data_IF_464406875573
#
_entry.id   IF_464406875573
#
_cell.length_a   1.000
_cell.length_b   1.000
_cell.length_c   1.000
_cell.angle_alpha   90.00
_cell.angle_beta   90.00
_cell.angle_gamma   90.00
#
_symmetry.space_group_name_H-M   'P 1'
#
loop_
_entity.id
_entity.type
_entity.pdbx_description
1 polymer ?
#
# COMPACT_ATOMS: atom_id res chain seq x y z
N UNK A 1 74.68 -60.26 -51.09
CA UNK A 1 74.19 -60.38 -52.08
C UNK A 1 72.67 -61.21 -51.52
N UNK A 2 71.85 -60.78 -51.66
CA UNK A 2 71.08 -59.26 -52.40
C UNK A 2 70.73 -58.23 -51.88
N UNK A 3 71.05 -56.70 -52.09
CA UNK A 3 70.78 -55.42 -51.27
C UNK A 3 69.78 -55.05 -50.78
N UNK A 4 69.57 -54.97 -50.04
CA UNK A 4 68.40 -54.17 -48.92
C UNK A 4 67.57 -52.71 -49.92
N UNK A 5 68.30 -52.21 -50.26
CA UNK A 5 67.92 -51.14 -50.93
C UNK A 5 66.93 -50.79 -52.06
N UNK A 6 66.69 -51.98 -52.78
CA UNK A 6 65.61 -52.39 -53.64
C UNK A 6 64.16 -52.19 -53.08
N UNK A 7 64.07 -52.36 -51.97
CA UNK A 7 62.63 -52.38 -51.27
C UNK A 7 62.10 -51.51 -50.47
N UNK A 8 62.86 -51.02 -50.02
CA UNK A 8 62.82 -49.38 -49.31
C UNK A 8 62.01 -48.17 -50.84
N UNK A 9 62.80 -48.27 -51.72
CA UNK A 9 62.55 -47.20 -52.63
C UNK A 9 61.18 -47.94 -53.89
N UNK A 10 61.06 -48.67 -53.62
CA UNK A 10 59.70 -49.43 -53.93
C UNK A 10 58.18 -48.76 -53.00
N UNK A 11 58.95 -49.13 -51.95
CA UNK A 11 57.12 -48.87 -50.52
C UNK A 11 57.03 -47.28 -50.67
N UNK A 12 58.58 -46.42 -51.06
CA UNK A 12 58.32 -44.75 -50.29
C UNK A 12 58.04 -44.97 -52.11
N UNK A 13 58.20 -45.35 -53.10
CA UNK A 13 57.59 -44.08 -54.57
C UNK A 13 55.67 -44.71 -54.33
N UNK A 14 55.35 -45.81 -53.65
CA UNK A 14 53.88 -46.30 -53.61
C UNK A 14 53.45 -45.31 -52.55
N UNK A 15 53.95 -44.90 -51.80
CA UNK A 15 53.55 -43.89 -50.39
C UNK A 15 53.68 -42.19 -51.20
N UNK A 16 54.47 -42.04 -51.72
CA UNK A 16 55.06 -40.96 -52.79
C UNK A 16 54.01 -40.85 -53.59
N UNK A 17 53.38 -41.57 -54.71
CA UNK A 17 52.18 -41.99 -55.65
C UNK A 17 50.94 -41.72 -54.67
N UNK A 18 50.87 -42.44 -53.73
CA UNK A 18 49.27 -41.75 -52.63
C UNK A 18 49.39 -40.55 -52.28
N UNK A 19 50.41 -39.90 -51.70
CA UNK A 19 50.31 -38.41 -51.79
C UNK A 19 50.03 -37.65 -52.29
N UNK A 20 50.27 -37.86 -53.57
CA UNK A 20 50.17 -36.72 -55.06
C UNK A 20 49.08 -37.48 -55.95
N UNK A 21 48.30 -38.28 -54.91
CA UNK A 21 46.74 -38.10 -54.93
C UNK A 21 46.08 -38.14 -53.59
N UNK A 22 46.63 -36.86 -52.96
CA UNK A 22 46.23 -36.37 -52.00
C UNK A 22 44.73 -36.19 -52.66
N UNK A 23 43.12 -36.61 -52.42
CA UNK A 23 42.11 -36.06 -53.29
C UNK A 23 42.10 -34.59 -53.02
N UNK A 24 42.27 -33.67 -54.20
CA UNK A 24 42.48 -32.50 -54.17
C UNK A 24 40.48 -32.25 -53.94
N UNK A 25 40.13 -31.43 -52.96
CA UNK A 25 38.90 -31.83 -52.55
C UNK A 25 38.57 -30.28 -53.26
N UNK A 26 37.49 -30.50 -54.78
CA UNK A 26 37.25 -29.37 -54.85
C UNK A 26 37.00 -28.48 -54.55
N UNK A 27 37.31 -26.87 -55.31
CA UNK A 27 37.45 -25.76 -54.72
C UNK A 27 35.96 -25.40 -54.40
N UNK A 28 34.97 -25.79 -54.72
CA UNK A 28 33.59 -25.52 -54.85
C UNK A 28 33.20 -26.60 -53.74
N UNK A 29 33.52 -27.96 -53.02
CA UNK A 29 33.38 -28.21 -51.85
C UNK A 29 33.87 -27.77 -50.99
N UNK A 30 35.11 -26.63 -51.10
CA UNK A 30 35.93 -26.11 -49.94
C UNK A 30 34.84 -25.10 -49.24
N UNK A 31 34.76 -24.14 -50.45
CA UNK A 31 33.57 -22.73 -50.64
C UNK A 31 32.29 -23.44 -49.91
N UNK A 32 32.04 -24.73 -49.78
CA UNK A 32 30.36 -24.63 -49.81
C UNK A 32 30.64 -25.68 -48.13
N UNK A 33 31.79 -26.44 -47.62
CA UNK A 33 32.07 -25.98 -46.55
C UNK A 33 32.35 -25.24 -45.98
N UNK A 34 33.07 -24.29 -46.06
CA UNK A 34 33.19 -22.36 -45.25
C UNK A 34 31.86 -22.22 -45.02
N UNK A 35 30.99 -21.80 -45.82
CA UNK A 35 29.58 -21.13 -45.92
C UNK A 35 29.12 -22.25 -45.21
N UNK A 36 28.70 -23.37 -44.80
CA UNK A 36 28.40 -24.36 -44.13
C UNK A 36 28.51 -24.38 -42.31
N UNK A 37 29.41 -23.84 -42.18
CA UNK A 37 30.86 -23.61 -40.92
C UNK A 37 30.34 -22.25 -40.63
N UNK A 38 30.50 -21.37 -41.19
CA UNK A 38 29.75 -19.65 -41.29
C UNK A 38 28.43 -20.06 -40.42
N UNK A 39 27.55 -20.58 -41.49
CA UNK A 39 26.32 -20.14 -40.69
C UNK A 39 25.74 -21.32 -39.73
N UNK A 40 26.53 -22.25 -39.43
CA UNK A 40 26.63 -22.65 -37.99
C UNK A 40 26.97 -22.32 -36.89
N UNK A 41 27.90 -21.13 -37.34
CA UNK A 41 28.96 -20.22 -36.11
C UNK A 41 27.69 -19.27 -36.14
N UNK A 42 27.35 -18.64 -37.44
CA UNK A 42 26.05 -17.65 -36.63
C UNK A 42 24.66 -18.08 -36.35
N UNK A 43 24.19 -19.28 -36.26
CA UNK A 43 23.08 -19.81 -35.24
C UNK A 43 23.74 -20.11 -33.59
N UNK A 44 24.96 -20.78 -33.46
CA UNK A 44 25.66 -20.56 -32.84
C UNK A 44 25.78 -19.57 -31.73
N UNK A 45 26.36 -18.25 -31.92
CA UNK A 45 26.08 -17.25 -31.77
C UNK A 45 24.61 -16.53 -31.41
N UNK A 46 23.56 -16.51 -32.36
CA UNK A 46 22.29 -15.95 -31.87
C UNK A 46 22.16 -16.98 -30.59
N UNK A 47 22.18 -18.21 -30.48
CA UNK A 47 21.77 -19.10 -29.67
C UNK A 47 22.28 -18.44 -28.03
N UNK A 48 23.95 -18.11 -28.16
CA UNK A 48 24.49 -17.95 -27.21
C UNK A 48 24.14 -16.28 -26.35
N UNK A 49 23.75 -15.15 -27.83
CA UNK A 49 22.96 -14.04 -27.49
C UNK A 49 21.80 -14.14 -26.63
N UNK A 50 21.25 -14.72 -27.15
CA UNK A 50 19.34 -15.35 -26.38
C UNK A 50 19.71 -16.01 -25.12
N UNK A 51 20.63 -16.82 -24.92
CA UNK A 51 20.90 -17.07 -23.13
C UNK A 51 21.18 -16.10 -22.19
N UNK A 52 21.90 -15.02 -23.15
CA UNK A 52 22.77 -14.51 -22.48
C UNK A 52 21.33 -13.18 -21.70
N UNK A 53 20.48 -12.68 -22.87
CA UNK A 53 19.98 -11.91 -23.12
C UNK A 53 18.99 -12.77 -21.62
N UNK A 54 18.58 -13.54 -21.98
CA UNK A 54 17.45 -14.53 -20.62
C UNK A 54 17.86 -14.47 -19.84
N UNK A 55 19.41 -14.58 -19.15
CA UNK A 55 19.98 -14.30 -17.92
C UNK A 55 20.28 -12.65 -17.53
N UNK A 56 20.25 -12.14 -18.22
CA UNK A 56 20.13 -10.18 -17.77
C UNK A 56 18.37 -10.20 -17.63
N UNK A 57 17.60 -10.87 -18.62
CA UNK A 57 15.90 -10.70 -18.10
C UNK A 57 15.61 -10.89 -16.39
N UNK A 58 16.31 -11.96 -15.28
CA UNK A 58 16.17 -12.83 -15.19
C UNK A 58 16.41 -12.23 -13.86
N UNK A 59 17.90 -11.62 -14.53
CA UNK A 59 18.73 -10.46 -13.18
C UNK A 59 18.22 -9.00 -13.13
N UNK A 60 17.33 -9.07 -13.94
CA UNK A 60 16.45 -7.45 -13.82
C UNK A 60 15.24 -7.51 -12.79
N UNK A 61 14.42 -8.78 -13.08
CA UNK A 61 13.76 -8.96 -12.34
C UNK A 61 14.17 -9.26 -11.10
N UNK A 62 14.89 -10.14 -10.81
CA UNK A 62 15.95 -10.31 -9.19
C UNK A 62 16.15 -8.94 -8.59
N UNK A 63 16.92 -8.00 -9.69
CA UNK A 63 16.96 -6.44 -9.06
C UNK A 63 16.09 -5.55 -8.56
N UNK A 64 14.80 -5.74 -9.44
CA UNK A 64 14.14 -4.83 -9.16
C UNK A 64 13.15 -5.64 -7.54
N UNK A 65 12.65 -7.05 -7.85
CA UNK A 65 12.23 -7.51 -6.48
C UNK A 65 12.74 -7.24 -5.09
N UNK A 66 14.05 -7.39 -5.35
CA UNK A 66 15.06 -6.79 -4.25
C UNK A 66 14.85 -5.33 -3.90
N UNK A 67 14.87 -4.37 -4.47
CA UNK A 67 14.86 -3.21 -5.07
C UNK A 67 13.36 -2.37 -3.78
N UNK A 68 11.88 -3.52 -4.55
CA UNK A 68 10.61 -3.30 -4.36
C UNK A 68 10.73 -3.83 -2.65
N UNK A 69 11.15 -4.98 -2.49
CA UNK A 69 11.44 -5.70 -0.90
C UNK A 69 12.13 -4.44 0.02
N UNK A 70 13.38 -4.08 -0.24
CA UNK A 70 13.83 -2.76 0.31
C UNK A 70 13.03 -1.31 0.77
N UNK A 71 11.98 -0.84 -0.49
CA UNK A 71 11.52 0.02 -0.57
C UNK A 71 10.14 -0.09 0.49
N UNK A 72 9.46 -1.58 0.55
CA UNK A 72 8.92 -2.15 1.81
C UNK A 72 9.10 -2.26 2.89
N UNK A 73 10.30 -2.67 3.52
CA UNK A 73 10.97 -2.51 4.80
C UNK A 73 11.23 -0.91 5.09
N UNK A 74 11.39 -0.30 4.78
CA UNK A 74 11.79 1.74 4.71
C UNK A 74 10.34 1.59 5.39
N UNK A 75 9.33 1.36 4.08
CA UNK A 75 8.26 2.30 4.56
C UNK A 75 7.43 1.52 5.91
N UNK A 76 7.65 0.00 6.45
CA UNK A 76 7.25 -0.50 7.54
C UNK A 76 8.29 0.37 8.87
N UNK A 77 9.22 0.29 8.49
CA UNK A 77 10.19 1.57 9.31
C UNK A 77 9.28 2.85 9.73
N UNK A 78 9.12 3.18 8.94
CA UNK A 78 8.34 4.83 8.89
C UNK A 78 7.36 4.79 9.52
N UNK A 79 6.38 3.62 8.62
CA UNK A 79 5.43 3.56 10.07
C UNK A 79 5.11 3.00 11.17
N UNK A 80 5.86 2.45 11.90
CA UNK A 80 6.99 2.09 13.06
C UNK A 80 7.07 3.42 13.96
N UNK A 81 7.80 4.09 13.49
CA UNK A 81 8.47 5.42 13.77
C UNK A 81 7.64 5.92 14.33
N UNK A 82 6.59 6.16 13.20
CA UNK A 82 5.50 7.27 13.60
C UNK A 82 4.27 6.96 14.47
N UNK A 83 4.05 5.40 14.50
CA UNK A 83 3.28 4.51 15.66
C UNK A 83 4.43 5.21 17.25
N UNK A 84 5.51 5.02 17.23
CA UNK A 84 5.84 5.30 18.76
C UNK A 84 6.20 7.08 19.00
N UNK A 85 6.12 7.45 17.84
CA UNK A 85 6.45 9.45 17.94
C UNK A 85 4.94 9.59 18.81
N UNK A 86 3.98 8.94 18.15
CA UNK A 86 2.66 8.97 18.58
C UNK A 86 2.01 8.78 19.74
N UNK A 87 2.81 7.36 19.95
CA UNK A 87 2.57 6.75 21.70
C UNK A 87 3.26 7.77 22.37
N UNK A 88 4.51 8.48 22.12
CA UNK A 88 5.31 9.28 22.66
C UNK A 88 4.21 10.62 23.12
N UNK A 89 4.26 11.11 22.28
CA UNK A 89 3.05 12.63 21.80
C UNK A 89 2.03 11.88 23.35
N UNK A 90 1.32 10.85 23.30
CA UNK A 90 0.03 10.97 23.77
C UNK A 90 0.36 10.69 25.09
N UNK A 91 1.67 9.80 25.38
CA UNK A 91 2.56 9.84 27.32
C UNK A 91 2.63 11.31 27.52
N UNK A 92 3.20 11.82 27.27
CA UNK A 92 3.68 13.34 27.55
C UNK A 92 1.99 14.59 27.60
N UNK A 93 1.30 14.31 26.60
CA UNK A 93 0.10 14.70 26.89
C UNK A 93 -0.66 14.20 28.37
N UNK A 94 -0.44 12.73 28.54
CA UNK A 94 -1.10 12.32 29.77
C UNK A 94 -0.43 12.85 30.85
N UNK A 95 0.71 13.03 30.74
CA UNK A 95 1.68 13.49 32.08
C UNK A 95 1.05 14.93 32.50
N UNK A 96 0.93 16.03 31.10
CA UNK A 96 0.97 17.15 31.80
C UNK A 96 -0.32 17.26 31.68
N UNK A 97 -1.38 16.46 31.54
CA UNK A 97 -2.62 16.70 32.30
C UNK A 97 -2.72 16.24 33.68
N UNK A 98 -1.91 15.19 33.88
CA UNK A 98 -2.16 14.68 35.00
C UNK A 98 -1.34 15.69 36.48
N UNK A 99 -0.48 16.41 35.61
CA UNK A 99 0.24 17.69 36.00
C UNK A 99 -0.47 18.44 36.34
N UNK A 100 -1.50 18.71 35.69
CA UNK A 100 -2.36 20.40 35.35
C UNK A 100 -3.56 19.84 36.86
N UNK A 101 -3.91 18.46 36.55
CA UNK A 101 -5.09 18.11 37.24
C UNK A 101 -4.47 18.06 39.20
N UNK A 102 -3.24 17.64 39.06
CA UNK A 102 -2.83 17.81 40.64
C UNK A 102 -2.65 19.33 41.00
N UNK A 103 -2.05 20.05 40.07
CA UNK A 103 -2.17 21.61 40.21
C UNK A 103 -3.20 22.45 40.78
N UNK A 104 -4.07 21.83 40.31
CA UNK A 104 -5.38 22.31 40.55
C UNK A 104 -6.08 21.53 41.73
N UNK A 105 -6.09 20.32 42.12
CA UNK A 105 -6.27 20.02 43.27
C UNK A 105 -5.69 20.79 44.70
N UNK A 106 -4.69 21.02 44.47
CA UNK A 106 -3.93 21.55 45.21
C UNK A 106 -4.46 23.22 45.58
N UNK A 107 -4.52 23.84 44.54
CA UNK A 107 -5.45 24.82 44.77
C UNK A 107 -6.60 24.94 45.38
N UNK A 108 -7.57 23.88 44.64
CA UNK A 108 -8.73 24.06 45.62
C UNK A 108 -9.09 23.68 46.82
N UNK A 109 -7.88 22.45 47.48
CA UNK A 109 -7.76 22.39 49.15
C UNK A 109 -7.25 23.58 49.45
N UNK A 110 -6.64 24.46 49.03
CA UNK A 110 -5.50 25.74 49.35
C UNK A 110 -6.92 26.79 49.59
N UNK A 111 -7.89 26.62 48.51
CA UNK A 111 -9.17 27.72 48.58
C UNK A 111 -10.20 26.91 49.72
N UNK A 112 -10.05 26.15 49.75
CA UNK A 112 -11.50 25.58 50.63
C UNK A 112 -10.94 25.73 52.33
N UNK A 113 -9.49 25.64 52.69
CA UNK A 113 -8.82 25.90 53.56
C UNK A 113 -9.05 27.64 54.24
N UNK A 114 -8.78 28.23 53.27
CA UNK A 114 -8.51 29.83 53.43
C UNK A 114 -9.96 30.28 53.63
N UNK A 115 -11.03 29.54 52.76
CA UNK A 115 -12.71 29.72 53.13
C UNK A 115 -13.45 29.34 54.76
N UNK A 116 -12.79 28.11 55.13
CA UNK A 116 -13.25 27.67 56.46
C UNK A 116 -12.18 28.78 57.37
N UNK A 117 -11.12 29.19 57.31
CA UNK A 117 -10.59 30.12 58.15
C UNK A 117 -11.43 31.54 58.13
N UNK A 118 -11.76 31.60 57.09
CA UNK A 118 -12.48 32.74 56.82
C UNK A 118 -13.70 33.17 57.69
N UNK A 119 -14.40 31.94 57.83
CA UNK A 119 -15.92 31.50 57.85
C UNK A 119 -15.54 31.35 59.71
N UNK A 120 -14.47 30.75 60.41
CA UNK A 120 -14.36 30.37 61.24
C UNK A 120 -14.08 32.11 62.24
N UNK A 121 -13.52 32.76 61.45
CA UNK A 121 -13.34 33.95 61.65
C UNK A 121 -14.33 34.87 62.17
N UNK A 122 -15.20 34.98 60.83
CA UNK A 122 -16.90 35.57 61.21
C UNK A 122 -17.03 35.26 62.37
N UNK A 123 -17.46 33.96 62.20
CA UNK A 123 -18.83 33.53 63.51
C UNK A 123 -17.42 33.93 65.04
N UNK A 124 -16.07 34.09 65.39
CA UNK A 124 -15.79 34.39 66.04
C UNK A 124 -15.66 35.59 66.50
N UNK A 125 -15.96 36.32 65.69
CA UNK A 125 -16.26 38.17 65.74
C UNK A 125 -17.40 38.37 65.77
N UNK A 126 -18.34 37.70 65.66
CA UNK A 126 -19.57 37.43 65.75
C UNK A 126 -20.46 37.04 66.91
N UNK A 127 -19.74 36.18 67.66
CA UNK A 127 -19.76 35.65 68.87
C UNK A 127 -18.85 36.43 70.15
N UNK A 128 -17.91 37.14 69.49
CA UNK A 128 -17.31 38.15 70.73
C UNK A 128 -18.41 39.44 71.06
N UNK A 129 -18.76 39.96 69.56
CA UNK A 129 -19.91 41.00 69.14
C UNK A 129 -21.08 40.95 70.65
N UNK A 130 -21.74 39.64 70.60
CA UNK A 130 -22.52 39.30 70.84
C UNK A 130 -22.68 39.01 72.43
N UNK A 131 -21.42 38.59 72.64
CA UNK A 131 -20.88 38.15 74.50
C UNK A 131 -20.95 39.82 74.84
N UNK A 132 -20.09 40.80 74.34
CA UNK A 132 -19.77 41.88 74.74
C UNK A 132 -21.17 42.69 74.91
N UNK A 133 -21.89 42.45 73.91
CA UNK A 133 -23.74 42.98 74.03
C UNK A 133 -24.57 43.13 75.29
N UNK A 134 -23.97 41.46 75.54
CA UNK A 134 -25.41 40.56 76.31
C UNK A 134 -24.30 40.64 78.12
N UNK A 135 -23.16 41.32 78.00
CA UNK A 135 -22.23 41.31 78.90
C UNK A 135 -23.26 42.89 79.56
N UNK A 136 -23.16 43.81 78.95
CA UNK A 136 -22.96 45.20 78.70
C UNK A 136 -24.94 45.08 79.36
N UNK A 137 -25.47 44.12 78.78
CA UNK A 137 -26.81 44.58 79.21
C UNK A 137 -27.20 43.85 80.10
N UNK A 138 -26.59 42.88 80.70
CA UNK A 138 -26.33 41.89 81.75
C UNK A 138 -26.06 43.06 83.45
N UNK A 139 -25.11 43.86 83.27
CA UNK A 139 -24.12 45.02 83.81
C UNK A 139 -25.39 46.08 84.58
N UNK A 140 -25.91 46.43 82.80
CA UNK A 140 -27.64 47.43 83.15
C UNK A 140 -28.90 46.67 84.15
N UNK A 141 -28.81 45.59 83.79
CA UNK A 141 -30.14 45.00 84.25
C UNK A 141 -29.72 45.13 85.65
N UNK A 142 -28.51 44.47 86.24
CA UNK A 142 -27.66 44.02 87.38
C UNK A 142 -28.48 45.34 87.95
N UNK A 143 -27.63 46.50 87.67
CA UNK A 143 -27.95 47.88 88.47
C UNK A 143 -29.34 48.31 88.70
N UNK A 144 -30.03 48.37 87.98
CA UNK A 144 -31.83 48.50 87.58
C UNK A 144 -32.00 47.60 88.99
N UNK A 145 -31.98 46.74 88.88
CA UNK A 145 -32.68 45.65 90.20
C UNK A 145 -32.23 45.71 91.45
N UNK A 146 -30.68 45.99 91.97
CA UNK A 146 -30.34 45.98 92.45
C UNK A 146 -30.84 47.60 93.56
N UNK A 147 -30.72 48.67 92.39
CA UNK A 147 -31.39 50.41 93.21
C UNK A 147 -32.64 49.66 93.50
N UNK A 148 -33.58 49.12 92.69
CA UNK A 148 -35.29 48.40 93.22
C UNK A 148 -35.17 48.00 94.31
N UNK A 149 -34.37 46.88 94.17
CA UNK A 149 -34.31 45.83 95.83
C UNK A 149 -33.97 46.99 96.76
N UNK A 150 -33.04 48.10 96.76
CA UNK A 150 -32.38 48.81 97.75
C UNK A 150 -34.09 50.08 97.84
N UNK A 151 -34.78 50.39 97.21
CA UNK A 151 -35.47 51.09 97.31
C UNK A 151 -37.11 50.18 97.95
N UNK A 152 -37.31 48.71 97.85
CA UNK A 152 -38.11 47.98 98.10
C UNK A 152 -37.52 47.80 99.85
N UNK A 153 -36.41 47.24 99.97
CA UNK A 153 -36.10 47.30 101.44
C UNK A 153 -35.98 48.52 102.21
N UNK A 154 -35.88 49.76 101.59
CA UNK A 154 -36.18 50.74 102.45
C UNK A 154 -37.51 51.35 103.20
N UNK A 155 -38.45 50.70 101.86
CA UNK A 155 -39.89 50.66 102.43
C UNK A 155 -40.80 50.25 103.21
N UNK A 156 -39.84 49.28 103.91
CA UNK A 156 -40.50 48.08 104.50
C UNK A 156 -40.02 48.21 105.76
N UNK A 157 -40.37 48.86 106.93
CA UNK A 157 -39.67 49.58 108.01
C UNK A 157 -39.46 49.23 109.13
N UNK A 158 -40.37 47.43 109.67
CA UNK A 158 -40.89 46.65 110.67
C UNK A 158 -39.86 45.45 110.81
N UNK A 159 -39.36 45.15 109.24
CA UNK A 159 -38.53 44.14 109.73
C UNK A 159 -36.60 43.97 110.32
N UNK A 160 -36.27 43.23 110.63
CA UNK A 160 -35.21 42.98 111.81
C UNK A 160 -33.80 43.76 111.15
N UNK A 161 -33.08 44.28 111.11
CA UNK A 161 -31.91 44.40 110.41
C UNK A 161 -31.02 42.96 110.02
N UNK A 162 -31.10 42.05 110.65
CA UNK A 162 -30.24 40.79 110.46
C UNK A 162 -30.69 40.20 109.38
N UNK A 163 -32.86 40.09 109.54
CA UNK A 163 -33.00 39.41 108.61
C UNK A 163 -33.13 39.99 106.82
N UNK A 164 -33.37 41.43 107.37
CA UNK A 164 -32.80 42.39 105.92
C UNK A 164 -32.13 41.77 105.08
N UNK A 165 -30.30 41.92 105.65
CA UNK A 165 -29.18 41.51 105.31
C UNK A 165 -29.49 40.28 104.55
N UNK A 166 -29.79 39.23 104.87
CA UNK A 166 -29.92 37.73 104.98
C UNK A 166 -30.78 37.67 103.28
N UNK A 167 -31.86 38.26 103.42
CA UNK A 167 -33.07 38.60 102.05
C UNK A 167 -32.08 39.18 100.82
N UNK A 168 -31.61 39.97 101.14
CA UNK A 168 -30.43 41.06 100.04
C UNK A 168 -29.37 40.46 99.63
N UNK A 169 -28.55 39.17 100.43
CA UNK A 169 -27.88 38.23 100.43
C UNK A 169 -28.46 36.97 99.72
N UNK A 170 -29.40 36.66 99.46
CA UNK A 170 -30.03 35.36 98.88
C UNK A 170 -30.65 36.09 97.94
N UNK A 171 -31.30 36.88 97.90
CA UNK A 171 -31.66 37.76 95.76
C UNK A 171 -30.59 38.13 95.73
N UNK A 172 -28.77 38.37 95.68
CA UNK A 172 -28.11 38.92 95.36
C UNK A 172 -27.46 37.59 94.84
N UNK A 173 -27.70 36.60 94.95
CA UNK A 173 -26.93 34.93 94.96
C UNK A 173 -27.88 34.47 93.78
N UNK A 174 -29.10 34.51 94.09
CA UNK A 174 -30.23 34.09 93.46
C UNK A 174 -30.41 34.66 91.66
N UNK A 175 -29.88 35.80 91.96
CA UNK A 175 -29.40 37.23 90.64
C UNK A 175 -28.45 36.67 89.63
N UNK A 176 -27.09 36.26 90.96
CA UNK A 176 -26.26 36.05 90.02
C UNK A 176 -26.09 34.38 89.84
N UNK A 177 -26.91 33.50 90.14
CA UNK A 177 -26.92 32.27 89.32
C UNK A 177 -28.02 32.53 88.36
N UNK A 178 -29.06 33.01 88.30
CA UNK A 178 -29.39 33.54 86.79
C UNK A 178 -28.91 34.17 86.12
N UNK A 179 -27.84 34.82 85.97
CA UNK A 179 -27.11 35.50 85.27
C UNK A 179 -26.15 34.59 84.81
N UNK A 180 -25.51 33.95 85.37
CA UNK A 180 -24.58 32.53 85.20
C UNK A 180 -25.07 31.57 84.24
N UNK A 181 -26.24 31.24 84.38
CA UNK A 181 -27.32 30.61 83.71
C UNK A 181 -27.51 31.14 82.15
N UNK A 182 -27.64 32.25 81.99
CA UNK A 182 -28.09 33.12 81.16
C UNK A 182 -27.28 33.04 79.88
N UNK A 183 -25.69 33.56 80.82
CA UNK A 183 -24.46 33.30 80.13
C UNK A 183 -23.68 32.34 79.55
N UNK A 184 -24.14 30.83 80.38
CA UNK A 184 -23.85 29.66 80.31
C UNK A 184 -24.75 29.30 78.93
N UNK A 185 -26.40 29.64 78.43
CA UNK A 185 -26.92 29.61 77.96
C UNK A 185 -26.85 29.84 76.32
N UNK A 186 -26.05 31.33 76.75
CA UNK A 186 -25.61 32.34 75.45
C UNK A 186 -24.80 31.83 74.77
N UNK A 187 -23.76 31.24 75.80
CA UNK A 187 -22.36 30.12 75.13
C UNK A 187 -22.82 29.16 74.60
N UNK A 188 -23.75 28.31 74.90
CA UNK A 188 -24.38 27.44 74.63
C UNK A 188 -24.79 26.96 72.97
N UNK A 189 -25.95 28.73 73.06
CA UNK A 189 -26.48 28.96 71.45
C UNK A 189 -25.02 29.16 70.41
N UNK A 190 -24.05 30.07 70.87
CA UNK A 190 -22.76 30.34 70.00
C UNK A 190 -22.19 28.87 69.75
N UNK A 191 -21.81 27.69 70.61
CA UNK A 191 -21.14 26.64 70.27
C UNK A 191 -22.21 25.84 69.35
N UNK A 192 -23.90 25.93 69.36
CA UNK A 192 -24.65 24.88 68.58
C UNK A 192 -24.61 25.88 66.56
N UNK A 193 -24.82 27.45 67.13
CA UNK A 193 -24.17 27.91 65.87
C UNK A 193 -22.77 27.53 65.29
N UNK A 194 -21.75 27.84 65.78
CA UNK A 194 -20.50 27.46 65.55
C UNK A 194 -20.80 25.83 64.66
N UNK A 195 -20.90 25.13 65.58
CA UNK A 195 -21.33 23.19 64.66
C UNK A 195 -22.06 23.46 63.67
N UNK A 196 -23.51 23.87 63.57
CA UNK A 196 -24.27 23.82 62.33
C UNK A 196 -23.34 24.95 61.04
N UNK A 197 -22.88 25.71 61.22
CA UNK A 197 -21.26 26.74 60.16
C UNK A 197 -20.98 25.79 59.81
N UNK A 198 -20.16 24.81 60.52
CA UNK A 198 -18.73 23.66 60.43
C UNK A 198 -19.51 22.73 59.40
N UNK A 199 -20.45 22.20 59.99
CA UNK A 199 -21.27 21.45 59.08
C UNK A 199 -21.78 21.68 57.68
N UNK A 200 -22.47 23.08 58.02
CA UNK A 200 -22.90 22.78 56.31
C UNK A 200 -21.48 23.56 55.42
N UNK A 201 -20.32 24.43 55.78
CA UNK A 201 -19.19 24.46 55.18
C UNK A 201 -18.41 22.65 54.98
N UNK A 202 -19.09 21.81 55.66
CA UNK A 202 -17.71 20.78 55.38
C UNK A 202 -18.81 19.76 54.40
N UNK A 203 -19.89 20.10 53.95
CA UNK A 203 -21.37 19.49 52.96
C UNK A 203 -20.63 20.29 51.33
N UNK A 204 -21.17 22.01 51.69
CA UNK A 204 -20.50 22.30 50.76
C UNK A 204 -18.90 22.35 49.65
N UNK A 205 -18.18 21.89 50.94
CA UNK A 205 -16.97 21.80 50.14
C UNK A 205 -16.64 20.45 49.78
N UNK A 206 -17.22 19.28 50.11
CA UNK A 206 -17.46 18.01 49.97
C UNK A 206 -18.03 18.14 48.26
N UNK A 207 -18.94 19.03 48.34
CA UNK A 207 -20.27 18.92 46.96
C UNK A 207 -19.22 19.21 45.86
N UNK A 208 -18.72 20.62 46.34
CA UNK A 208 -17.03 21.36 45.06
C UNK A 208 -16.50 20.16 44.50
N UNK A 209 -16.03 19.52 46.10
CA UNK A 209 -14.70 18.99 45.40
C UNK A 209 -15.57 17.52 44.82
N UNK A 210 -16.33 16.91 44.61
CA UNK A 210 -17.14 15.85 44.09
C UNK A 210 -17.61 16.65 42.87
N UNK A 211 -18.08 17.72 42.24
CA UNK A 211 -18.40 18.05 41.11
C UNK A 211 -16.66 18.12 40.52
N UNK A 212 -15.66 18.93 40.84
CA UNK A 212 -14.06 19.28 40.64
C UNK A 212 -13.59 17.69 39.62
N UNK A 213 -13.94 16.70 41.29
CA UNK A 213 -13.50 15.66 40.64
C UNK A 213 -14.03 14.73 39.25
N UNK A 214 -15.52 14.93 39.08
CA UNK A 214 -16.88 14.33 38.01
C UNK A 214 -15.90 15.23 36.80
N UNK A 215 -15.55 16.37 37.08
CA UNK A 215 -15.07 17.34 35.99
C UNK A 215 -13.84 17.02 35.41
N UNK A 216 -12.90 16.71 36.41
CA UNK A 216 -11.53 15.59 35.82
C UNK A 216 -11.86 14.32 35.28
N UNK A 217 -12.40 13.71 35.96
CA UNK A 217 -12.94 12.45 34.81
C UNK A 217 -13.69 12.55 33.42
N UNK A 218 -14.21 13.70 33.80
CA UNK A 218 -14.38 13.89 32.22
C UNK A 218 -13.47 15.05 31.14
N UNK A 219 -12.90 15.41 31.72
CA UNK A 219 -11.74 15.74 30.86
C UNK A 219 -10.08 14.56 30.71
N UNK A 220 -10.33 13.91 31.45
CA UNK A 220 -9.55 12.51 30.96
C UNK A 220 -10.97 11.50 30.07
N UNK A 221 -11.54 11.27 30.11
CA UNK A 221 -12.58 10.43 29.40
C UNK A 221 -12.53 11.14 27.86
N UNK A 222 -12.51 12.64 27.99
CA UNK A 222 -12.65 13.24 26.37
C UNK A 222 -10.95 12.94 26.28
N UNK A 223 -9.88 12.86 26.73
CA UNK A 223 -8.74 13.17 25.94
C UNK A 223 -8.48 11.74 25.53
N UNK A 224 -8.28 10.52 26.31
CA UNK A 224 -8.57 9.23 26.31
C UNK A 224 -9.33 9.07 24.81
N UNK A 225 -10.42 9.35 24.62
CA UNK A 225 -11.44 9.12 23.36
C UNK A 225 -10.33 9.88 21.99
N UNK A 226 -10.42 11.21 22.21
CA UNK A 226 -9.70 12.03 21.22
C UNK A 226 -8.45 10.63 20.82
N UNK A 227 -7.39 10.79 21.36
CA UNK A 227 -6.53 9.63 21.53
C UNK A 227 -6.49 8.61 20.98
N UNK A 228 -7.95 7.64 20.76
CA UNK A 228 -8.55 6.56 20.57
C UNK A 228 -8.35 7.28 18.62
N UNK A 229 -9.56 8.02 18.70
CA UNK A 229 -9.62 8.72 17.88
C UNK A 229 -8.32 8.95 16.34
N UNK A 230 -7.79 9.10 17.27
CA UNK A 230 -6.40 9.66 16.57
C UNK A 230 -5.52 8.61 15.94
N UNK A 231 -5.45 7.26 17.00
CA UNK A 231 -4.77 5.94 16.76
C UNK A 231 -5.57 5.39 15.46
N UNK A 232 -7.13 5.69 15.76
CA UNK A 232 -7.65 4.88 14.39
C UNK A 232 -7.43 5.58 13.50
N UNK A 233 -7.51 6.72 13.42
CA UNK A 233 -7.42 7.50 11.80
C UNK A 233 -5.77 7.73 11.29
N UNK A 234 -4.66 7.20 12.31
CA UNK A 234 -3.55 6.96 12.27
C UNK A 234 -3.28 5.49 11.47
N UNK A 235 -4.40 4.55 12.08
CA UNK A 235 -4.32 2.48 11.50
C UNK A 235 -4.80 2.86 9.83
N UNK A 236 -5.28 3.65 9.79
CA UNK A 236 -6.47 3.79 8.35
C UNK A 236 -5.26 4.39 7.86
N UNK A 237 -5.06 5.66 8.08
CA UNK A 237 -3.89 6.13 7.01
C UNK A 237 -2.72 5.26 6.55
N UNK A 238 -2.46 4.60 7.80
CA UNK A 238 -0.72 3.69 7.24
C UNK A 238 -1.41 2.36 6.36
N UNK A 239 -3.01 1.73 6.53
CA UNK A 239 -2.93 1.55 5.57
C UNK A 239 -3.44 1.06 3.58
N UNK A 240 -3.81 2.48 4.40
CA UNK A 240 -4.09 3.38 2.63
C UNK A 240 -2.77 3.00 2.39
N UNK A 241 -1.89 3.95 2.79
CA UNK A 241 -0.33 4.41 2.19
C UNK A 241 0.35 2.80 2.24
N UNK A 242 0.07 2.06 2.71
CA UNK A 242 0.73 0.67 2.32
C UNK A 242 0.19 0.27 1.30
N UNK A 243 -0.90 0.12 1.55
CA UNK A 243 -1.94 -0.27 -0.34
C UNK A 243 -1.82 0.50 -1.12
N UNK A 244 -1.29 1.81 -1.31
CA UNK A 244 -0.88 2.94 -2.21
C UNK A 244 0.62 2.30 -2.86
N UNK A 245 1.53 1.76 -1.69
CA UNK A 245 2.88 1.27 -2.66
C UNK A 245 2.90 0.04 -2.57
N UNK A 246 1.92 -1.10 -2.49
CA UNK A 246 1.41 -2.36 -3.11
C UNK A 246 1.29 -1.97 -4.38
N UNK A 247 0.24 -1.80 -4.77
CA UNK A 247 -0.43 -1.34 -6.25
C UNK A 247 0.89 -0.84 -7.01
N UNK A 248 1.64 0.58 -6.73
CA UNK A 248 2.66 0.83 -7.55
C UNK A 248 3.44 -0.18 -7.22
N UNK A 249 3.65 -0.70 -6.99
CA UNK A 249 5.21 -2.07 -6.99
C UNK A 249 4.43 -3.15 -7.86
N UNK A 250 3.49 -3.49 -7.65
CA UNK A 250 2.63 -4.58 -8.12
C UNK A 250 2.57 -4.08 -9.69
N UNK A 251 2.36 -3.13 -10.15
CA UNK A 251 2.09 -1.98 -11.47
C UNK A 251 3.07 -1.95 -11.89
N UNK A 252 4.54 -1.55 -11.59
CA UNK A 252 5.80 -1.38 -11.47
C UNK A 252 6.55 -3.06 -12.57
N UNK A 253 6.67 -3.95 -11.42
CA UNK A 253 6.95 -5.42 -11.61
C UNK A 253 5.92 -5.93 -13.24
N UNK A 254 4.47 -5.91 -12.61
CA UNK A 254 4.17 -5.90 -13.51
C UNK A 254 4.70 -5.70 -15.77
N UNK A 255 4.85 -3.97 -15.21
CA UNK A 255 5.38 -3.69 -17.12
C UNK A 255 6.41 -4.14 -16.90
N UNK A 256 7.30 -4.01 -16.15
CA UNK A 256 8.72 -4.82 -16.52
C UNK A 256 8.60 -6.34 -17.00
N UNK A 257 8.03 -7.33 -16.37
CA UNK A 257 7.49 -8.52 -16.70
C UNK A 257 7.06 -8.71 -18.14
N UNK A 258 5.59 -7.20 -18.16
CA UNK A 258 5.52 -7.32 -19.77
C UNK A 258 6.76 -6.88 -20.78
N UNK A 259 7.42 -6.10 -20.55
CA UNK A 259 8.10 -5.18 -21.14
C UNK A 259 9.44 -6.77 -21.64
N UNK A 260 10.31 -7.02 -20.65
CA UNK A 260 10.78 -8.06 -21.02
C UNK A 260 10.01 -9.13 -21.93
N UNK A 261 8.67 -10.07 -21.57
CA UNK A 261 8.24 -11.20 -22.48
C UNK A 261 8.27 -10.51 -23.72
N UNK A 262 7.77 -9.13 -24.33
CA UNK A 262 7.77 -8.52 -25.36
C UNK A 262 9.23 -8.85 -26.11
N UNK A 263 10.09 -8.13 -25.56
CA UNK A 263 11.59 -8.15 -25.61
C UNK A 263 11.92 -9.26 -26.53
N UNK A 264 11.41 -10.91 -25.68
CA UNK A 264 12.39 -12.09 -26.06
C UNK A 264 11.04 -12.46 -27.01
N UNK A 265 9.90 -12.10 -26.99
CA UNK A 265 9.20 -12.45 -28.39
C UNK A 265 9.83 -11.75 -29.63
N UNK A 266 10.08 -10.66 -29.51
CA UNK A 266 10.79 -10.28 -30.90
C UNK A 266 12.14 -10.25 -30.85
N UNK A 267 12.93 -11.01 -30.03
CA UNK A 267 14.11 -11.46 -30.49
C UNK A 267 13.54 -13.15 -30.90
N UNK A 268 12.68 -13.30 -30.60
CA UNK A 268 12.06 -15.19 -31.30
C UNK A 268 11.74 -15.14 -32.58
N UNK A 269 11.12 -13.79 -33.00
CA UNK A 269 10.35 -13.96 -34.24
C UNK A 269 11.65 -13.20 -35.51
N UNK A 270 12.65 -12.09 -34.47
CA UNK A 270 13.70 -11.74 -35.87
C UNK A 270 14.29 -13.27 -36.17
N UNK A 271 14.85 -14.13 -34.71
CA UNK A 271 15.20 -15.21 -35.27
C UNK A 271 15.12 -16.28 -35.88
N UNK A 272 13.47 -16.48 -36.10
CA UNK A 272 12.88 -17.07 -37.12
C UNK A 272 12.56 -16.41 -38.43
N UNK A 273 12.48 -15.05 -38.53
CA UNK A 273 12.51 -14.60 -39.77
C UNK A 273 13.68 -14.89 -40.70
N UNK A 274 14.93 -14.64 -39.75
CA UNK A 274 16.11 -14.54 -40.43
C UNK A 274 16.45 -16.32 -40.69
N UNK A 275 16.04 -17.30 -39.50
CA UNK A 275 16.03 -18.80 -40.24
C UNK A 275 15.72 -18.93 -41.75
N UNK A 276 14.12 -18.51 -41.10
CA UNK A 276 13.17 -19.04 -42.76
C UNK A 276 13.61 -18.33 -44.21
N UNK A 277 14.14 -17.04 -43.67
CA UNK A 277 14.62 -16.00 -44.83
C UNK A 277 15.94 -17.03 -45.70
N UNK A 278 17.17 -18.02 -44.34
CA UNK A 278 18.08 -18.66 -44.76
C UNK A 278 18.25 -19.85 -45.87
N UNK A 279 16.65 -20.38 -45.33
CA UNK A 279 15.98 -21.59 -46.04
C UNK A 279 15.81 -21.96 -46.96
N UNK A 280 14.73 -20.55 -47.57
CA UNK A 280 14.39 -19.78 -48.45
C UNK A 280 15.58 -19.44 -49.26
N UNK A 281 16.50 -18.85 -49.41
CA UNK A 281 17.85 -19.02 -49.68
C UNK A 281 18.63 -20.25 -50.73
N UNK A 282 18.71 -21.08 -49.53
CA UNK A 282 18.80 -22.39 -49.79
C UNK A 282 18.50 -23.47 -50.58
N UNK A 283 17.12 -23.29 -50.44
CA UNK A 283 16.21 -23.81 -51.21
C UNK A 283 16.23 -23.01 -52.78
N UNK A 284 16.37 -22.10 -52.93
CA UNK A 284 16.17 -21.46 -54.48
C UNK A 284 17.48 -21.96 -55.28
N UNK A 285 18.79 -21.51 -54.06
CA UNK A 285 19.89 -22.47 -54.86
C UNK A 285 20.13 -23.94 -55.07
N UNK A 286 19.23 -24.55 -54.51
CA UNK A 286 19.27 -26.42 -55.06
C UNK A 286 18.30 -26.07 -55.86
N UNK A 287 17.33 -25.99 -56.06
CA UNK A 287 16.43 -25.87 -57.23
C UNK A 287 17.38 -25.43 -58.14
N UNK A 288 18.54 -24.40 -58.27
CA UNK A 288 18.73 -23.84 -59.74
C UNK A 288 19.84 -24.67 -59.69
N UNK A 289 20.77 -25.46 -59.16
CA UNK A 289 21.78 -26.37 -58.64
C UNK A 289 20.91 -27.43 -59.97
N UNK A 290 19.99 -28.06 -59.39
CA UNK A 290 19.22 -29.41 -60.06
C UNK A 290 18.96 -28.63 -61.16
N UNK A 291 18.02 -27.42 -62.05
CA UNK A 291 18.21 -26.96 -63.04
C UNK A 291 19.26 -26.67 -63.81
N UNK A 292 20.55 -26.74 -63.54
CA UNK A 292 21.71 -26.66 -64.12
C UNK A 292 22.27 -28.20 -64.63
N UNK A 293 22.06 -28.83 -63.12
CA UNK A 293 22.41 -30.42 -63.95
C UNK A 293 21.73 -31.23 -64.41
N UNK A 294 20.47 -30.55 -64.47
CA UNK A 294 19.11 -31.99 -65.34
C UNK A 294 19.96 -32.32 -66.64
N UNK A 295 19.76 -33.38 -67.12
CA UNK A 295 20.79 -34.09 -68.40
C UNK A 295 20.32 -33.59 -69.47
N UNK A 296 21.78 -33.52 -70.60
CA UNK A 296 21.26 -32.91 -71.55
C UNK A 296 19.97 -33.64 -72.61
N UNK A 297 20.07 -35.37 -72.46
CA UNK A 297 18.96 -35.94 -73.12
C UNK A 297 17.81 -35.55 -71.96
N UNK A 298 17.53 -35.14 -71.19
CA UNK A 298 16.04 -34.43 -71.07
C UNK A 298 15.86 -33.12 -71.45
N UNK A 299 16.79 -32.45 -71.49
CA UNK A 299 16.37 -31.00 -72.05
C UNK A 299 16.03 -30.97 -73.60
N UNK A 300 17.04 -32.19 -74.19
CA UNK A 300 17.00 -31.97 -75.28
C UNK A 300 15.25 -32.54 -75.81
N UNK A 301 15.00 -34.00 -75.26
CA UNK A 301 13.81 -34.48 -74.93
C UNK A 301 12.31 -33.61 -74.90
N UNK A 302 12.26 -33.24 -73.87
CA UNK A 302 11.47 -32.07 -73.46
C UNK A 302 11.46 -30.77 -74.68
N UNK A 303 12.67 -30.05 -75.24
CA UNK A 303 12.08 -29.33 -76.23
C UNK A 303 11.88 -30.27 -77.47
N UNK A 304 11.92 -31.35 -77.85
CA UNK A 304 11.26 -32.41 -78.63
C UNK A 304 10.01 -32.27 -78.83
N UNK A 305 9.38 -32.56 -77.27
CA UNK A 305 8.13 -32.82 -76.91
C UNK A 305 7.65 -31.31 -76.79
N UNK A 306 8.37 -30.38 -76.80
CA UNK A 306 7.50 -29.65 -77.04
C UNK A 306 7.22 -28.36 -78.19
N UNK A 307 8.31 -28.84 -79.10
CA UNK A 307 8.36 -28.94 -80.54
C UNK A 307 7.47 -29.80 -81.31
N UNK A 308 7.40 -31.00 -81.08
CA UNK A 308 6.21 -31.75 -81.57
C UNK A 308 4.71 -31.24 -80.86
N UNK A 309 4.43 -30.61 -79.89
CA UNK A 309 2.98 -30.44 -79.54
C UNK A 309 2.82 -28.96 -80.27
N UNK A 310 3.91 -27.95 -80.41
CA UNK A 310 3.64 -27.08 -81.15
C UNK A 310 3.35 -27.23 -82.49
N UNK A 311 4.13 -28.34 -83.13
CA UNK A 311 3.99 -28.80 -84.52
C UNK A 311 2.28 -29.47 -84.94
N UNK A 312 2.11 -30.16 -83.97
CA UNK A 312 0.86 -30.94 -83.83
C UNK A 312 -0.46 -29.72 -83.39
N UNK A 313 -0.13 -28.97 -82.83
CA UNK A 313 -1.18 -27.87 -82.80
C UNK A 313 -1.42 -27.34 -84.09
N UNK A 314 -0.38 -27.00 -85.04
CA UNK A 314 0.28 -26.16 -85.83
C UNK A 314 -0.86 -26.81 -87.14
N UNK A 315 -0.52 -27.85 -87.20
CA UNK A 315 -1.14 -29.07 -88.15
C UNK A 315 -2.51 -28.99 -87.65
N UNK A 316 -2.95 -29.04 -86.76
CA UNK A 316 -4.55 -29.01 -86.17
C UNK A 316 -5.11 -27.92 -86.47
N UNK A 317 -4.76 -26.61 -86.28
CA UNK A 317 -5.23 -25.33 -86.90
C UNK A 317 -5.36 -25.23 -88.20
N UNK A 318 -4.14 -25.58 -88.89
CA UNK A 318 -4.34 -25.87 -90.34
C UNK A 318 -5.62 -26.78 -91.11
N UNK A 319 -5.47 -28.10 -90.58
CA UNK A 319 -6.86 -28.96 -90.81
C UNK A 319 -7.97 -28.68 -90.38
N UNK A 320 -8.22 -27.80 -89.17
CA UNK A 320 -9.43 -27.06 -88.47
C UNK A 320 -9.90 -26.09 -89.48
N UNK A 321 -8.93 -25.03 -89.47
CA UNK A 321 -9.41 -24.18 -91.07
C UNK A 321 -9.68 -24.59 -92.70
N UNK A 322 -9.18 -25.66 -92.87
CA UNK A 322 -9.20 -26.35 -93.75
C UNK A 322 -10.81 -26.84 -94.03
N UNK A 323 -10.97 -27.32 -93.01
CA UNK A 323 -12.23 -28.12 -92.38
C UNK A 323 -13.25 -27.46 -92.61
N UNK A 324 -12.88 -26.34 -91.68
CA UNK A 324 -14.17 -25.51 -91.96
C UNK A 324 -14.58 -24.18 -93.17
N UNK A 325 -13.49 -24.06 -93.80
CA UNK A 325 -14.05 -23.80 -95.26
C UNK A 325 -14.64 -24.83 -96.08
N UNK A 326 -14.03 -25.84 -95.89
CA UNK A 326 -15.25 -26.85 -96.90
C UNK A 326 -15.97 -27.39 -96.35
N UNK A 327 -16.72 -26.73 -95.02
CA UNK A 327 -18.07 -27.41 -94.87
C UNK A 327 -18.50 -25.79 -94.79
N UNK A 328 -18.42 -24.99 -94.57
CA UNK A 328 -18.99 -23.87 -95.08
C UNK A 328 -19.34 -23.67 -96.96
N UNK A 329 -18.72 -24.10 -97.58
CA UNK A 329 -18.86 -23.97 -98.55
C UNK A 329 -20.08 -25.36 -99.95
N UNK A 330 -19.91 -26.44 -98.56
CA UNK A 330 -20.29 -27.72 -99.16
C UNK A 330 -22.10 -27.38 -97.83
N UNK A 331 -22.36 -26.66 -97.72
CA UNK A 331 -23.59 -26.69 -96.52
C UNK A 331 -24.48 -25.56 -97.03
N UNK A 332 -25.80 -25.38 -97.03
CA UNK A 332 -26.37 -24.25 -96.79
C UNK A 332 -26.01 -22.54 -95.98
N UNK A 333 -26.59 -21.88 -96.19
CA UNK A 333 -26.18 -20.73 -95.27
C UNK A 333 -27.04 -20.43 -93.83
N UNK A 334 -28.12 -21.45 -93.75
CA UNK A 334 -28.94 -21.51 -93.10
C UNK A 334 -28.37 -22.32 -91.93
N UNK A 335 -27.24 -23.12 -92.01
CA UNK A 335 -26.55 -24.30 -91.31
C UNK A 335 -25.32 -23.96 -90.36
N UNK A 336 -24.74 -23.06 -91.72
CA UNK A 336 -23.40 -22.52 -90.90
C UNK A 336 -22.88 -22.33 -89.50
N UNK A 337 -24.07 -21.56 -89.11
CA UNK A 337 -23.99 -21.23 -87.40
C UNK A 337 -23.93 -22.52 -86.86
N UNK A 338 -24.89 -23.34 -86.51
CA UNK A 338 -24.27 -24.40 -85.93
C UNK A 338 -23.15 -25.16 -86.21
N UNK A 339 -22.56 -25.50 -87.49
CA UNK A 339 -21.28 -25.95 -88.63
C UNK A 339 -20.30 -25.30 -87.51
N UNK A 340 -20.19 -23.84 -87.77
CA UNK A 340 -19.19 -23.49 -86.92
C UNK A 340 -18.66 -23.59 -85.23
N UNK A 341 -20.26 -23.58 -84.64
CA UNK A 341 -19.63 -23.91 -83.20
C UNK A 341 -19.47 -25.01 -82.81
N UNK A 342 -20.12 -26.42 -83.80
CA UNK A 342 -19.53 -27.90 -83.68
C UNK A 342 -17.93 -27.68 -83.77
N UNK A 343 -17.59 -26.76 -84.51
CA UNK A 343 -16.47 -27.42 -85.30
C UNK A 343 -15.06 -26.88 -83.85
N UNK A 344 -15.91 -25.26 -84.25
CA UNK A 344 -14.81 -24.88 -82.46
C UNK A 344 -14.73 -25.50 -81.06
N UNK A 345 -15.92 -25.78 -80.95
CA UNK A 345 -15.66 -27.25 -79.96
C UNK A 345 -14.98 -28.38 -80.11
N UNK A 346 -14.99 -28.82 -81.41
CA UNK A 346 -14.08 -30.05 -81.52
C UNK A 346 -12.69 -29.79 -81.93
N UNK A 347 -12.41 -28.64 -82.47
CA UNK A 347 -10.82 -27.70 -82.32
C UNK A 347 -10.27 -27.59 -80.62
N UNK A 348 -11.13 -27.37 -79.78
CA UNK A 348 -11.11 -26.78 -78.14
C UNK A 348 -10.93 -28.85 -77.66
N UNK A 349 -11.52 -29.59 -78.41
CA UNK A 349 -11.06 -30.83 -77.93
C UNK A 349 -10.03 -31.75 -78.64
N UNK A 350 -9.67 -30.84 -79.00
CA UNK A 350 -8.44 -31.51 -79.73
C UNK A 350 -7.55 -31.27 -79.06
N UNK A 351 -7.36 -30.04 -79.20
CA UNK A 351 -6.29 -29.03 -78.63
C UNK A 351 -5.85 -29.57 -77.62
N UNK A 352 -6.96 -29.73 -76.55
CA UNK A 352 -6.67 -30.55 -75.53
C UNK A 352 -6.43 -31.81 -74.73
N UNK A 353 -7.06 -32.85 -75.94
CA UNK A 353 -6.31 -34.25 -75.99
C UNK A 353 -4.32 -34.50 -76.34
N UNK A 354 -4.25 -33.53 -77.24
CA UNK A 354 -2.65 -33.30 -77.62
C UNK A 354 -1.57 -32.55 -76.40
N UNK A 355 -2.47 -31.85 -75.24
CA UNK A 355 -1.55 -31.28 -73.94
C UNK A 355 -1.62 -31.92 -72.80
N UNK A 356 -2.23 -33.16 -73.15
CA UNK A 356 -2.25 -34.60 -72.04
C UNK A 356 -1.45 -35.06 -72.13
#
# INVERSE_FOLDING_TARGET
RPSSFHKSRARHRRSSIRQRFAIITPASLVSEQIQEHEQEVVRREQMSGYKRMRRQHQKQLIALENRLKAEMDEHKLRLQKEVETQANNTYIELERLAKKQAAQLDKEMKASAAEEKRIQQQILVQQKKELTTFLDTQKKQYRLCRERMKEEMNEDSDTPKEEKQERLSRHKETMQRSQAEEEAQLLNQQRLVYERSCRALKRRSLIKKHEFEQEQMREELNKKKTQKEMEHALMIRQDESTQELEQRQLQTLQRLRFELMRHQHQTELENQEEYNSRRQRELHRKHALERRQQPRNLKTLEMQIKKQFQDTCKVQNKQYKALRNHQLEVSPKSDHKAILKSLKEEQTRKLAQAGG
#
